data_IF_214204001205
#
_entry.id   IF_214204001205
#
_cell.length_a   1.000
_cell.length_b   1.000
_cell.length_c   1.000
_cell.angle_alpha   90.00
_cell.angle_beta   90.00
_cell.angle_gamma   90.00
#
_symmetry.space_group_name_H-M   'P 1'
#
loop_
_entity.id
_entity.type
_entity.pdbx_description
1 polymer ?
#
# COMPACT_ATOMS: atom_id res chain seq x y z
N UNK A 1 22.74 34.01 27.46
CA UNK A 1 22.57 33.36 25.58
C UNK A 1 21.36 33.02 25.45
N UNK A 2 20.42 33.64 25.07
CA UNK A 2 18.92 33.12 25.44
C UNK A 2 18.89 32.10 23.60
N UNK A 3 18.71 31.44 23.72
CA UNK A 3 17.82 30.76 21.85
C UNK A 3 16.80 31.08 21.83
N UNK A 4 16.55 32.08 20.67
CA UNK A 4 15.65 32.12 20.24
C UNK A 4 15.00 31.18 20.02
N UNK A 5 13.85 30.20 20.97
CA UNK A 5 12.88 29.23 20.12
C UNK A 5 11.91 30.33 19.06
N UNK A 6 12.30 29.89 17.71
CA UNK A 6 11.77 30.67 16.17
C UNK A 6 10.40 29.99 16.68
N UNK A 7 9.17 31.16 16.71
CA UNK A 7 8.11 31.54 16.80
C UNK A 7 8.20 30.92 14.90
N UNK A 8 7.84 29.75 14.82
CA UNK A 8 7.62 29.06 13.32
C UNK A 8 5.64 29.62 13.26
N UNK A 9 5.72 30.46 12.00
CA UNK A 9 4.43 31.28 11.22
C UNK A 9 2.84 30.09 11.87
N UNK A 10 1.73 30.07 12.52
CA UNK A 10 0.91 29.17 12.62
C UNK A 10 0.46 29.40 11.02
N UNK A 11 0.79 27.96 10.72
CA UNK A 11 -0.08 27.67 9.67
C UNK A 11 0.98 26.64 8.56
N UNK A 12 2.17 26.07 9.12
CA UNK A 12 2.83 25.75 7.96
C UNK A 12 2.83 24.23 8.92
N UNK A 13 3.60 22.97 8.46
CA UNK A 13 3.66 21.71 9.14
C UNK A 13 5.08 21.92 9.97
N UNK A 14 5.39 20.77 10.70
CA UNK A 14 6.45 20.88 11.63
C UNK A 14 7.21 20.07 11.90
N UNK A 15 7.76 19.68 13.34
CA UNK A 15 8.26 18.65 13.36
C UNK A 15 8.64 17.68 12.91
N UNK A 16 7.14 16.77 12.60
CA UNK A 16 6.77 15.52 12.54
C UNK A 16 6.96 15.47 10.72
N UNK A 17 6.32 16.42 10.27
CA UNK A 17 6.12 16.12 8.66
C UNK A 17 7.03 16.95 8.14
N UNK A 18 8.79 17.32 8.55
CA UNK A 18 10.21 16.70 8.10
C UNK A 18 10.82 15.66 8.67
N UNK A 19 10.15 15.01 9.33
CA UNK A 19 10.29 13.21 9.76
C UNK A 19 10.15 12.51 9.08
N UNK A 20 8.69 12.71 8.53
CA UNK A 20 7.88 12.01 7.59
C UNK A 20 8.12 12.08 6.18
N UNK A 21 8.83 12.86 5.51
CA UNK A 21 9.33 13.65 4.89
C UNK A 21 10.74 12.89 4.26
N UNK A 22 11.15 12.82 5.21
CA UNK A 22 12.98 12.02 5.45
C UNK A 22 12.93 10.69 5.55
N UNK A 23 11.68 9.81 6.06
CA UNK A 23 10.86 8.55 6.31
C UNK A 23 10.62 7.93 4.65
N UNK A 24 10.11 8.65 3.93
CA UNK A 24 8.89 8.53 2.68
C UNK A 24 10.05 8.51 1.69
N UNK A 25 10.89 9.47 1.85
CA UNK A 25 12.25 9.92 0.91
C UNK A 25 13.37 8.49 0.57
N UNK A 26 13.32 8.17 2.16
CA UNK A 26 14.03 6.53 2.36
C UNK A 26 13.84 5.58 1.79
N UNK A 27 12.26 5.43 1.64
CA UNK A 27 11.92 4.65 1.50
C UNK A 27 10.66 4.34 0.06
N UNK A 28 11.61 5.20 -0.75
CA UNK A 28 10.57 5.73 -2.46
C UNK A 28 11.57 4.73 -2.96
N UNK A 29 9.94 4.44 -3.99
CA UNK A 29 10.32 2.81 -4.90
C UNK A 29 11.33 3.10 -6.12
N UNK A 30 11.64 4.31 -6.12
CA UNK A 30 13.07 4.40 -7.04
C UNK A 30 13.93 4.41 -6.37
N UNK A 31 14.39 5.28 -4.84
CA UNK A 31 15.47 4.85 -4.55
C UNK A 31 15.91 3.57 -3.85
N UNK A 32 14.69 2.78 -3.36
CA UNK A 32 14.72 1.64 -3.14
C UNK A 32 15.26 0.44 -4.40
N UNK A 33 14.36 0.63 -5.11
CA UNK A 33 15.19 0.02 -6.53
C UNK A 33 16.95 0.21 -6.92
N UNK A 34 17.58 1.43 -6.94
CA UNK A 34 18.42 1.95 -6.93
C UNK A 34 19.70 1.42 -6.11
N UNK A 35 19.26 1.40 -4.96
CA UNK A 35 19.96 1.01 -3.50
C UNK A 35 20.22 -0.44 -3.66
N UNK A 36 19.51 -1.61 -4.20
CA UNK A 36 19.33 -2.74 -4.46
C UNK A 36 19.86 -3.30 -5.64
N UNK A 37 19.82 -2.10 -7.06
CA UNK A 37 20.68 -2.67 -8.00
C UNK A 37 22.28 -2.39 -7.90
N UNK A 38 22.59 -1.41 -6.25
CA UNK A 38 24.39 -1.18 -6.17
C UNK A 38 24.91 -2.06 -5.67
N UNK A 39 23.75 -2.62 -5.21
CA UNK A 39 24.41 -4.48 -4.47
C UNK A 39 24.73 -5.52 -5.91
N UNK A 40 23.64 -5.17 -7.18
CA UNK A 40 23.58 -6.24 -7.88
C UNK A 40 25.39 -6.53 -8.95
N UNK A 41 25.51 -7.82 -9.04
CA UNK A 41 26.96 -7.55 -9.73
C UNK A 41 26.77 -8.63 -10.85
N UNK A 42 25.16 -8.65 -11.39
CA UNK A 42 24.88 -9.76 -12.40
C UNK A 42 24.70 -8.67 -13.67
N UNK A 43 24.98 -9.53 -14.69
CA UNK A 43 24.18 -8.97 -15.93
C UNK A 43 23.03 -8.55 -15.95
N UNK A 44 22.51 -7.07 -16.48
CA UNK A 44 20.95 -6.29 -16.40
C UNK A 44 20.10 -7.83 -16.87
N UNK A 45 18.65 -7.37 -16.19
CA UNK A 45 17.60 -8.17 -16.83
C UNK A 45 17.53 -7.59 -18.18
N UNK A 46 17.07 -9.38 -19.19
CA UNK A 46 16.81 -8.99 -20.37
C UNK A 46 15.26 -8.49 -20.70
N UNK A 47 14.57 -8.47 -19.78
CA UNK A 47 13.18 -8.53 -19.43
C UNK A 47 12.26 -7.79 -17.88
N UNK A 48 11.58 -6.97 -18.05
CA UNK A 48 10.91 -6.17 -16.83
C UNK A 48 9.64 -6.10 -17.00
N UNK A 49 8.73 -7.08 -15.54
CA UNK A 49 7.66 -6.61 -15.75
C UNK A 49 7.54 -5.64 -14.36
N UNK A 50 6.72 -4.68 -14.54
CA UNK A 50 6.40 -4.02 -13.50
C UNK A 50 4.99 -3.46 -13.14
N UNK A 51 4.32 -3.96 -12.13
CA UNK A 51 3.09 -4.33 -11.56
C UNK A 51 2.64 -3.65 -10.30
N UNK A 52 1.65 -2.68 -10.29
CA UNK A 52 1.25 -2.06 -8.99
C UNK A 52 0.98 -0.14 -8.69
N UNK A 53 0.56 0.14 -7.65
CA UNK A 53 0.33 1.12 -7.28
C UNK A 53 2.01 2.41 -7.49
N UNK A 54 2.87 1.06 -7.38
CA UNK A 54 4.76 2.00 -7.49
C UNK A 54 5.05 1.30 -8.35
N UNK A 55 4.59 0.83 -9.60
CA UNK A 55 5.13 0.11 -10.61
C UNK A 55 6.21 1.35 -11.52
N UNK A 56 5.56 2.61 -11.51
CA UNK A 56 6.55 3.65 -12.28
C UNK A 56 7.78 4.11 -11.28
N UNK A 57 7.48 4.76 -10.07
CA UNK A 57 8.71 4.45 -9.93
C UNK A 57 9.50 3.67 -9.28
N UNK A 58 9.45 2.44 -9.20
CA UNK A 58 10.13 1.39 -9.11
C UNK A 58 11.34 1.41 -10.30
N UNK A 59 10.31 0.89 -11.84
CA UNK A 59 10.68 1.28 -12.68
C UNK A 59 12.01 2.54 -13.15
N UNK A 60 11.55 3.68 -12.75
CA UNK A 60 12.65 4.86 -12.87
C UNK A 60 13.67 4.20 -12.28
N UNK A 61 13.60 3.89 -10.90
CA UNK A 61 14.76 3.74 -10.23
C UNK A 61 15.87 2.86 -11.39
N UNK A 62 14.73 1.50 -11.24
CA UNK A 62 15.97 1.14 -12.79
C UNK A 62 15.98 1.39 -13.67
N UNK A 63 15.85 2.13 -14.30
CA UNK A 63 16.00 2.93 -15.48
C UNK A 63 17.62 3.87 -14.93
N UNK A 64 17.41 4.99 -14.39
CA UNK A 64 18.60 5.34 -13.46
C UNK A 64 19.55 4.79 -13.70
N UNK A 65 19.50 3.35 -12.64
CA UNK A 65 20.51 2.98 -12.87
C UNK A 65 21.13 1.71 -13.90
N UNK A 66 20.52 1.78 -14.72
CA UNK A 66 20.50 0.23 -15.79
C UNK A 66 19.96 0.75 -16.61
N UNK A 67 19.94 1.96 -17.41
CA UNK A 67 18.84 2.01 -18.59
C UNK A 67 17.68 1.54 -18.93
N UNK A 68 17.38 1.58 -20.68
CA UNK A 68 16.14 1.03 -20.88
C UNK A 68 16.18 -0.70 -21.39
N UNK A 69 15.68 -0.86 -20.63
CA UNK A 69 15.77 -2.95 -20.50
C UNK A 69 15.07 -2.87 -22.13
N UNK A 70 15.62 -4.08 -22.43
CA UNK A 70 15.08 -4.71 -23.93
C UNK A 70 13.59 -4.64 -24.42
N UNK A 71 12.84 -5.55 -22.69
CA UNK A 71 12.00 -5.50 -23.10
C UNK A 71 10.90 -5.02 -21.75
N UNK A 72 9.88 -4.31 -21.90
CA UNK A 72 9.33 -4.52 -21.12
C UNK A 72 7.53 -3.69 -20.85
N UNK A 73 7.42 -4.12 -19.79
CA UNK A 73 6.15 -4.07 -19.51
C UNK A 73 5.35 -3.40 -18.10
N UNK A 74 5.15 -2.13 -18.17
CA UNK A 74 4.27 -1.39 -16.46
C UNK A 74 2.54 -1.60 -16.63
N UNK A 75 2.20 -2.25 -15.72
CA UNK A 75 0.88 -1.73 -15.45
C UNK A 75 0.56 -1.25 -14.18
N UNK A 76 -0.35 -0.21 -13.98
CA UNK A 76 -0.56 0.78 -12.67
C UNK A 76 -2.15 0.84 -12.85
N UNK A 77 -2.44 1.65 -11.91
CA UNK A 77 -3.75 1.94 -11.51
C UNK A 77 -3.84 3.66 -12.30
N UNK A 78 -4.63 3.97 -12.65
CA UNK A 78 -5.37 5.41 -13.41
C UNK A 78 -4.87 6.38 -12.29
N UNK A 79 -4.98 6.55 -11.20
CA UNK A 79 -4.48 7.37 -9.92
C UNK A 79 -2.98 7.30 -10.34
N UNK A 80 -2.03 6.53 -10.49
CA UNK A 80 -0.80 6.49 -10.80
C UNK A 80 -0.09 6.13 -12.10
N UNK A 81 -0.73 6.38 -13.12
CA UNK A 81 -0.16 6.33 -14.34
C UNK A 81 -0.12 7.87 -14.48
N UNK A 82 1.10 8.54 -14.83
CA UNK A 82 1.45 9.54 -15.70
C UNK A 82 0.90 10.22 -17.07
N UNK A 83 0.62 10.90 -17.13
CA UNK A 83 -0.59 11.67 -17.82
C UNK A 83 0.08 11.60 -19.28
N UNK A 84 1.89 11.93 -19.51
CA UNK A 84 2.70 11.56 -20.36
C UNK A 84 3.48 10.64 -20.08
N UNK A 85 3.58 9.27 -20.25
CA UNK A 85 4.37 8.32 -19.55
C UNK A 85 6.25 8.70 -20.79
N UNK A 86 7.09 8.85 -20.38
CA UNK A 86 8.58 9.22 -20.85
C UNK A 86 8.48 7.29 -21.37
N UNK A 87 8.16 6.68 -21.80
CA UNK A 87 8.34 5.18 -22.03
C UNK A 87 9.81 5.23 -22.87
N UNK A 88 10.75 4.56 -23.13
CA UNK A 88 12.00 4.05 -23.56
C UNK A 88 11.31 3.24 -24.74
N UNK A 89 12.24 3.14 -26.06
CA UNK A 89 12.05 2.07 -26.69
C UNK A 89 12.11 0.75 -26.16
N UNK A 90 11.06 -0.19 -26.74
CA UNK A 90 11.15 -2.14 -25.98
C UNK A 90 10.09 -1.76 -25.03
N UNK A 91 9.75 -0.62 -24.68
CA UNK A 91 8.89 -0.63 -22.97
C UNK A 91 7.28 0.26 -23.67
N UNK A 92 6.25 -0.64 -23.14
CA UNK A 92 4.76 -0.60 -23.08
C UNK A 92 4.07 -0.32 -21.51
N UNK A 93 3.25 0.39 -20.87
CA UNK A 93 2.46 0.67 -19.95
C UNK A 93 0.66 0.70 -20.52
N UNK A 94 0.31 -0.06 -19.64
CA UNK A 94 -1.26 -0.03 -19.48
C UNK A 94 -1.78 0.52 -18.35
N UNK A 95 -3.51 0.52 -18.18
CA UNK A 95 -4.15 0.66 -16.55
C UNK A 95 -4.66 -0.47 -16.45
N UNK A 96 -4.72 -0.43 -15.26
CA UNK A 96 -5.21 -1.68 -14.80
C UNK A 96 -5.95 -1.01 -13.43
N UNK A 97 -7.21 -0.99 -13.28
CA UNK A 97 -8.04 -0.21 -12.13
C UNK A 97 -7.94 -1.44 -10.80
N UNK A 98 -8.00 -0.12 -10.03
CA UNK A 98 -8.10 -0.30 -8.73
C UNK A 98 -9.01 0.41 -7.63
N UNK A 99 -9.90 0.42 -6.82
CA UNK A 99 -9.50 -1.37 -6.02
C UNK A 99 -10.60 -2.32 -6.69
N UNK A 100 -11.11 -2.38 -7.70
CA UNK A 100 -12.13 -3.26 -8.41
C UNK A 100 -12.04 -3.87 -9.91
N UNK A 101 -11.50 -4.71 -10.25
CA UNK A 101 -11.01 -5.03 -12.13
C UNK A 101 -11.71 -4.57 -12.68
N UNK A 102 -11.79 -4.19 -13.72
CA UNK A 102 -12.59 -3.72 -15.11
C UNK A 102 -11.89 -4.22 -16.12
N UNK A 103 -12.48 -4.55 -17.26
CA UNK A 103 -11.98 -4.95 -18.42
C UNK A 103 -10.48 -4.65 -19.01
N UNK A 104 -10.01 -3.28 -18.97
CA UNK A 104 -9.02 -2.98 -18.50
C UNK A 104 -7.84 -3.52 -17.87
N UNK A 105 -8.07 -4.17 -16.11
CA UNK A 105 -7.60 -5.00 -15.72
C UNK A 105 -7.33 -6.35 -16.10
N UNK A 106 -7.97 -7.07 -17.26
CA UNK A 106 -8.09 -7.89 -17.87
C UNK A 106 -7.29 -7.82 -19.01
N UNK A 107 -7.60 -6.88 -19.52
CA UNK A 107 -6.45 -6.63 -20.80
C UNK A 107 -5.00 -6.72 -20.54
N UNK A 108 -4.75 -5.91 -19.04
CA UNK A 108 -3.35 -5.42 -18.41
C UNK A 108 -2.89 -7.04 -18.19
N UNK A 109 -3.76 -7.95 -17.31
CA UNK A 109 -3.26 -9.23 -16.78
C UNK A 109 -3.60 -10.18 -17.83
N UNK A 110 -3.99 -9.81 -19.44
CA UNK A 110 -3.55 -10.92 -20.55
C UNK A 110 -2.21 -10.37 -21.42
N UNK A 111 -2.24 -9.30 -20.86
CA UNK A 111 -0.53 -8.60 -21.64
C UNK A 111 0.02 -9.20 -20.70
N UNK A 112 0.15 -9.11 -19.18
CA UNK A 112 1.06 -10.07 -18.90
C UNK A 112 1.65 -11.21 -18.59
N UNK A 113 0.29 -11.78 -19.13
CA UNK A 113 0.30 -13.38 -19.26
C UNK A 113 1.41 -13.43 -20.76
N UNK A 114 0.91 -12.90 -21.69
CA UNK A 114 1.84 -12.67 -23.17
C UNK A 114 2.84 -12.61 -22.58
N UNK A 115 3.40 -11.35 -22.39
CA UNK A 115 4.65 -10.74 -22.11
C UNK A 115 5.67 -11.91 -21.35
N UNK A 116 5.35 -12.78 -20.54
CA UNK A 116 5.89 -13.96 -19.87
C UNK A 116 6.31 -14.72 -20.52
N UNK A 117 5.36 -15.41 -21.39
CA UNK A 117 4.69 -16.53 -22.61
C UNK A 117 5.99 -16.29 -23.89
N UNK A 118 6.47 -14.89 -24.08
CA UNK A 118 7.46 -14.90 -25.05
C UNK A 118 9.22 -14.54 -24.49
N UNK A 119 8.82 -15.23 -23.25
CA UNK A 119 10.65 -14.81 -22.82
C UNK A 119 11.05 -16.64 -23.08
N UNK A 120 12.51 -16.05 -23.34
CA UNK A 120 12.79 -17.86 -23.88
C UNK A 120 13.61 -18.42 -22.63
N UNK A 121 14.16 -19.26 -22.06
CA UNK A 121 15.26 -19.65 -20.57
C UNK A 121 16.26 -18.61 -20.59
N UNK A 122 16.43 -17.79 -21.88
CA UNK A 122 18.37 -17.54 -22.20
C UNK A 122 18.14 -16.09 -21.45
N UNK A 123 16.76 -15.11 -21.81
CA UNK A 123 16.12 -14.14 -20.93
C UNK A 123 16.09 -13.93 -19.28
N UNK A 124 16.54 -13.12 -18.82
CA UNK A 124 16.54 -12.84 -17.52
C UNK A 124 14.98 -11.83 -17.16
N UNK A 125 14.37 -12.30 -16.32
CA UNK A 125 13.39 -11.40 -16.12
C UNK A 125 13.17 -10.78 -14.44
N UNK A 126 12.84 -9.26 -14.78
CA UNK A 126 12.79 -8.92 -13.67
C UNK A 126 11.55 -8.78 -13.19
N UNK A 127 10.99 -8.36 -12.05
CA UNK A 127 9.67 -8.40 -11.67
C UNK A 127 9.40 -7.23 -10.81
N UNK A 128 8.98 -6.07 -10.82
CA UNK A 128 8.79 -5.09 -9.88
C UNK A 128 7.51 -5.20 -9.45
N UNK A 129 7.29 -5.30 -7.90
CA UNK A 129 5.93 -5.55 -7.55
C UNK A 129 5.14 -4.85 -6.52
N UNK A 130 4.21 -4.27 -6.54
CA UNK A 130 3.67 -3.73 -5.18
C UNK A 130 2.38 -3.27 -4.92
N UNK A 131 1.72 -3.28 -3.74
CA UNK A 131 0.19 -3.25 -3.25
C UNK A 131 -0.68 -2.51 -4.63
N UNK A 132 -1.62 -3.40 -4.93
CA UNK A 132 -2.79 -2.95 -5.38
C UNK A 132 -2.77 -4.33 -6.60
N UNK A 133 -1.85 -5.16 -7.22
CA UNK A 133 -1.69 -5.69 -7.88
C UNK A 133 -3.17 -6.81 -8.46
N UNK A 134 -3.36 -7.19 -7.25
CA UNK A 134 -5.01 -7.71 -7.17
C UNK A 134 -5.74 -7.86 -7.91
N UNK A 135 -6.18 -6.28 -7.95
CA UNK A 135 -7.31 -5.73 -9.15
C UNK A 135 -6.75 -5.17 -10.29
N UNK A 136 -5.17 -4.37 -9.92
CA UNK A 136 -4.65 -3.75 -11.28
C UNK A 136 -4.65 -5.16 -12.27
N UNK A 137 -4.05 -6.47 -12.07
CA UNK A 137 -3.90 -7.53 -13.02
C UNK A 137 -4.44 -8.44 -12.58
N UNK A 138 -5.97 -8.48 -13.77
CA UNK A 138 -6.62 -9.45 -13.49
C UNK A 138 -6.69 -10.76 -14.61
N UNK A 139 -6.96 -11.84 -14.48
CA UNK A 139 -7.12 -12.89 -15.42
C UNK A 139 -7.83 -13.84 -14.31
N UNK A 140 -9.17 -13.79 -15.19
CA UNK A 140 -10.40 -15.04 -14.87
C UNK A 140 -9.85 -16.66 -15.61
N UNK A 141 -10.36 -17.37 -14.87
CA UNK A 141 -9.77 -18.83 -15.16
C UNK A 141 -10.44 -19.07 -16.39
N UNK A 142 -10.36 -19.67 -16.86
CA UNK A 142 -11.37 -19.94 -18.22
C UNK A 142 -11.86 -21.09 -17.87
N UNK A 143 -13.36 -21.36 -18.50
CA UNK A 143 -14.32 -20.28 -18.97
C UNK A 143 -14.67 -19.37 -18.57
N UNK A 144 -14.35 -19.11 -16.93
CA UNK A 144 -15.20 -17.61 -16.30
C UNK A 144 -15.14 -16.27 -16.72
N UNK A 145 -15.87 -15.68 -16.85
CA UNK A 145 -16.09 -14.17 -17.36
C UNK A 145 -15.49 -13.14 -16.02
N UNK A 146 -15.10 -11.82 -16.56
CA UNK A 146 -14.92 -11.42 -15.44
C UNK A 146 -15.94 -10.73 -14.47
N UNK A 147 -17.23 -11.62 -15.05
CA UNK A 147 -18.32 -10.81 -13.93
C UNK A 147 -18.62 -11.87 -13.13
N UNK A 148 -18.43 -13.09 -13.33
CA UNK A 148 -18.53 -14.75 -12.61
C UNK A 148 -17.75 -14.58 -11.78
N UNK A 149 -16.16 -14.28 -11.87
CA UNK A 149 -15.17 -13.63 -10.72
C UNK A 149 -15.45 -12.43 -10.06
N UNK A 150 -15.92 -11.59 -10.47
CA UNK A 150 -16.87 -10.07 -9.47
C UNK A 150 -17.21 -11.02 -8.39
N UNK A 151 -18.37 -11.11 -9.20
CA UNK A 151 -19.98 -11.55 -8.35
C UNK A 151 -19.51 -12.44 -6.91
N UNK A 152 -18.71 -13.50 -7.31
CA UNK A 152 -17.96 -14.39 -6.60
C UNK A 152 -17.24 -13.42 -4.89
N UNK A 153 -16.15 -13.03 -6.03
CA UNK A 153 -15.31 -12.35 -4.92
C UNK A 153 -15.99 -11.53 -4.10
N UNK A 154 -16.95 -10.84 -4.67
CA UNK A 154 -17.23 -9.48 -4.10
C UNK A 154 -18.35 -10.15 -3.24
N UNK A 155 -19.17 -11.29 -2.88
CA UNK A 155 -20.22 -11.88 -2.35
C UNK A 155 -18.87 -12.21 -0.85
N UNK A 156 -17.67 -12.93 -1.19
CA UNK A 156 -17.08 -13.59 -0.52
C UNK A 156 -16.39 -12.25 0.74
N UNK A 157 -16.05 -11.79 0.06
CA UNK A 157 -15.68 -9.79 0.73
C UNK A 157 -16.74 -9.30 1.52
N UNK A 158 -18.07 -9.08 1.06
CA UNK A 158 -19.69 -8.96 1.80
C UNK A 158 -19.34 -9.52 2.69
N UNK A 159 -19.24 -11.01 2.77
CA UNK A 159 -19.85 -11.48 3.99
C UNK A 159 -18.30 -11.95 5.09
N UNK A 160 -17.70 -11.00 5.00
CA UNK A 160 -16.43 -10.39 6.16
C UNK A 160 -15.77 -11.46 5.85
N UNK A 161 -15.40 -12.46 4.93
CA UNK A 161 -14.20 -13.26 5.11
C UNK A 161 -12.74 -12.26 5.35
N UNK A 162 -11.90 -13.37 6.17
CA UNK A 162 -10.51 -12.63 6.27
C UNK A 162 -9.10 -12.73 4.71
N UNK A 163 -8.91 -11.81 4.89
CA UNK A 163 -7.92 -11.74 3.56
C UNK A 163 -7.41 -12.90 3.04
N UNK A 164 -6.76 -13.59 3.91
CA UNK A 164 -6.27 -15.21 3.69
C UNK A 164 -7.57 -16.20 3.26
N UNK A 165 -8.94 -15.81 3.36
CA UNK A 165 -10.03 -16.44 2.59
C UNK A 165 -10.32 -16.21 1.77
N UNK A 166 -10.73 -14.76 1.77
CA UNK A 166 -10.65 -14.45 0.42
C UNK A 166 -9.67 -14.17 -1.06
N UNK A 167 -8.25 -14.22 -1.03
CA UNK A 167 -7.25 -14.54 -1.31
C UNK A 167 -7.31 -16.12 -1.66
N UNK A 168 -7.74 -17.03 -1.11
CA UNK A 168 -7.84 -18.41 -0.87
C UNK A 168 -8.82 -18.26 -2.55
N UNK A 169 -10.13 -18.17 -2.62
CA UNK A 169 -11.18 -17.63 -3.54
C UNK A 169 -10.10 -17.12 -4.71
N UNK A 170 -9.93 -16.16 -4.77
CA UNK A 170 -9.22 -15.26 -5.54
C UNK A 170 -8.04 -16.23 -6.75
N UNK A 171 -7.06 -16.65 -6.01
CA UNK A 171 -6.15 -17.64 -6.61
C UNK A 171 -6.53 -18.69 -7.73
N UNK A 172 -7.90 -19.38 -6.68
CA UNK A 172 -8.15 -20.32 -7.85
C UNK A 172 -9.92 -20.22 -8.74
N UNK A 173 -10.14 -18.96 -9.13
CA UNK A 173 -10.53 -18.39 -10.28
C UNK A 173 -9.76 -17.27 -11.00
N UNK A 174 -8.60 -17.55 -11.30
CA UNK A 174 -7.50 -16.91 -11.60
C UNK A 174 -6.27 -17.97 -12.47
N UNK A 175 -5.99 -17.29 -13.86
CA UNK A 175 -4.79 -17.62 -14.60
C UNK A 175 -3.76 -17.55 -14.61
N UNK A 176 -3.65 -16.51 -13.33
CA UNK A 176 -2.18 -15.10 -12.99
C UNK A 176 -2.03 -15.63 -11.54
N UNK A 177 -2.63 -15.56 -10.64
CA UNK A 177 -2.68 -15.47 -9.42
C UNK A 177 -1.99 -16.63 -8.62
N UNK A 178 -1.63 -16.82 -7.09
CA UNK A 178 -1.13 -18.10 -7.12
C UNK A 178 -0.06 -18.76 -7.23
N UNK A 179 1.18 -17.90 -7.80
CA UNK A 179 2.19 -18.73 -9.17
C UNK A 179 1.93 -19.01 -10.42
N UNK A 180 0.55 -19.12 -10.78
CA UNK A 180 0.11 -19.44 -12.00
C UNK A 180 0.85 -18.45 -13.17
N UNK A 181 1.74 -16.61 -12.98
CA UNK A 181 2.10 -16.02 -13.98
C UNK A 181 3.42 -16.44 -13.81
N UNK A 182 3.80 -17.06 -12.80
CA UNK A 182 5.88 -17.30 -12.66
C UNK A 182 5.42 -18.93 -13.36
N UNK A 183 4.92 -19.74 -13.54
CA UNK A 183 4.82 -21.16 -13.78
C UNK A 183 4.20 -20.96 -15.50
N UNK A 184 4.20 -19.90 -15.79
CA UNK A 184 4.28 -19.62 -17.07
C UNK A 184 5.45 -19.25 -18.39
N UNK A 185 6.18 -18.91 -17.36
CA UNK A 185 7.38 -18.65 -17.78
C UNK A 185 8.75 -19.82 -17.50
N UNK A 186 9.72 -19.79 -18.35
CA UNK A 186 10.96 -20.58 -18.03
C UNK A 186 12.35 -19.60 -18.05
N UNK A 187 11.99 -18.81 -18.00
CA UNK A 187 13.25 -17.61 -17.73
C UNK A 187 13.62 -17.26 -16.26
N UNK A 188 15.41 -17.45 -16.03
CA UNK A 188 15.13 -17.12 -14.77
C UNK A 188 14.56 -15.67 -13.83
N UNK A 189 13.13 -15.87 -13.25
CA UNK A 189 12.94 -14.78 -12.57
C UNK A 189 13.04 -14.12 -11.61
N UNK A 190 13.49 -12.97 -11.04
CA UNK A 190 13.78 -12.21 -9.65
C UNK A 190 12.48 -11.41 -9.46
N UNK A 191 11.67 -11.79 -8.43
CA UNK A 191 10.94 -10.72 -8.31
C UNK A 191 11.22 -9.88 -7.21
N UNK A 192 10.80 -8.16 -7.15
CA UNK A 192 11.31 -7.33 -6.08
C UNK A 192 10.10 -6.84 -5.72
N UNK A 193 9.79 -6.75 -4.18
CA UNK A 193 8.60 -6.45 -3.76
C UNK A 193 8.47 -5.12 -2.95
N UNK A 194 7.44 -3.90 -3.14
CA UNK A 194 7.18 -3.37 -1.84
C UNK A 194 5.79 -3.71 -1.36
N UNK A 195 6.00 -3.98 0.14
CA UNK A 195 4.82 -4.42 0.60
C UNK A 195 3.96 -3.69 1.33
N UNK A 196 2.70 -4.05 1.21
CA UNK A 196 1.49 -3.39 2.12
C UNK A 196 0.83 -4.12 3.02
N UNK A 197 1.52 -5.36 2.77
CA UNK A 197 1.14 -7.00 3.46
C UNK A 197 2.00 -6.57 4.77
N UNK A 198 1.50 -7.23 5.78
CA UNK A 198 2.17 -7.19 7.73
C UNK A 198 2.43 -8.54 7.21
N UNK A 199 4.18 -8.59 7.20
CA UNK A 199 5.09 -10.16 7.76
C UNK A 199 4.91 -10.25 6.00
N UNK A 200 4.91 -9.36 4.91
CA UNK A 200 5.48 -9.40 3.73
C UNK A 200 5.59 -10.84 3.09
N UNK A 201 4.51 -11.44 3.23
CA UNK A 201 3.64 -12.83 2.44
C UNK A 201 3.95 -13.15 1.06
N UNK A 202 4.98 -13.11 0.41
CA UNK A 202 4.78 -13.54 -1.07
C UNK A 202 3.80 -14.43 -1.64
N UNK A 203 2.94 -14.95 -0.99
CA UNK A 203 1.70 -15.60 -1.77
C UNK A 203 0.35 -14.50 -1.07
N UNK A 204 0.70 -13.82 -0.84
CA UNK A 204 -0.11 -12.43 -0.34
C UNK A 204 -0.14 -11.65 -0.92
N UNK A 205 1.02 -10.79 -1.33
CA UNK A 205 1.49 -9.66 -2.00
C UNK A 205 0.54 -9.97 -3.25
N UNK A 206 -0.26 -8.92 -3.88
CA UNK A 206 -0.62 -8.66 -5.58
C UNK A 206 -1.49 -10.19 -5.44
N UNK A 207 -1.87 -11.21 -4.76
CA UNK A 207 -2.12 -12.65 -4.68
C UNK A 207 -1.35 -13.50 -5.31
N UNK A 208 -0.17 -13.00 -4.90
CA UNK A 208 1.13 -14.15 -5.30
C UNK A 208 1.44 -14.84 -6.58
N UNK A 209 1.15 -13.94 -7.71
CA UNK A 209 1.39 -14.39 -9.11
C UNK A 209 2.70 -15.13 -9.16
N UNK A 210 3.97 -14.87 -8.70
CA UNK A 210 5.09 -15.00 -8.82
C UNK A 210 5.67 -16.30 -7.29
N UNK A 211 4.08 -16.22 -6.31
CA UNK A 211 4.71 -17.34 -5.17
C UNK A 211 3.63 -18.42 -5.43
N UNK A 212 4.35 -19.84 -4.90
CA UNK A 212 3.23 -20.91 -4.73
C UNK A 212 2.11 -20.43 -3.50
N UNK A 213 1.27 -21.28 -3.89
CA UNK A 213 0.05 -21.28 -3.18
C UNK A 213 -0.05 -22.37 -2.34
N UNK A 214 -0.10 -22.27 -0.79
CA UNK A 214 -0.46 -23.56 -0.46
C UNK A 214 -1.66 -23.81 -0.28
N UNK A 215 -2.90 -22.94 -0.45
CA UNK A 215 -4.11 -23.31 -0.49
C UNK A 215 -4.47 -24.23 -1.38
N UNK A 216 -5.91 -24.78 -1.73
CA UNK A 216 -6.74 -25.77 -2.59
C UNK A 216 -7.91 -25.41 -3.00
N UNK A 217 -8.06 -26.41 -4.41
CA UNK A 217 -9.70 -26.37 -4.72
C UNK A 217 -10.50 -26.77 -4.01
N UNK A 218 -10.32 -27.56 -2.86
CA UNK A 218 -11.51 -27.87 -1.63
C UNK A 218 -11.37 -26.92 -0.39
N UNK A 219 -10.71 -26.51 -0.37
CA UNK A 219 -10.47 -25.22 0.62
C UNK A 219 -11.28 -23.56 0.01
N UNK A 220 -11.21 -23.29 -0.95
CA UNK A 220 -11.55 -22.78 -2.19
C UNK A 220 -13.51 -23.18 -2.31
N UNK A 221 -14.02 -24.13 -2.32
CA UNK A 221 -14.84 -24.79 -2.19
C UNK A 221 -15.78 -24.89 -1.27
N UNK A 222 -15.29 -25.02 0.01
CA UNK A 222 -15.90 -24.58 1.52
C UNK A 222 -15.84 -23.18 1.70
N UNK A 223 -15.01 -22.30 1.41
CA UNK A 223 -14.83 -20.91 1.58
C UNK A 223 -16.13 -20.78 0.55
N UNK A 224 -16.36 -20.43 -0.71
CA UNK A 224 -17.68 -20.20 -1.28
C UNK A 224 -19.03 -20.66 -0.81
N UNK A 225 -19.28 -22.13 -0.35
CA UNK A 225 -20.13 -22.58 0.32
C UNK A 225 -20.16 -21.86 1.59
N UNK A 226 -19.67 -21.39 2.58
CA UNK A 226 -19.52 -20.63 3.54
C UNK A 226 -20.41 -19.39 3.40
N UNK A 227 -19.40 -18.49 2.32
CA UNK A 227 -19.41 -17.20 2.30
C UNK A 227 -20.27 -16.45 1.08
N UNK A 228 -20.23 -17.46 -0.10
CA UNK A 228 -21.06 -17.23 -1.21
C UNK A 228 -22.14 -18.05 -1.70
N UNK A 229 -23.07 -18.93 -1.03
CA UNK A 229 -23.90 -19.57 -1.53
C UNK A 229 -24.36 -19.53 -2.86
N UNK A 230 -24.77 -18.60 -3.09
CA UNK A 230 -25.25 -18.39 -4.14
C UNK A 230 -24.25 -17.97 -5.78
N UNK A 231 -22.92 -18.24 -5.19
CA UNK A 231 -21.93 -17.93 -6.48
C UNK A 231 -22.37 -18.08 -7.81
N UNK A 232 -22.09 -17.57 -8.70
CA UNK A 232 -22.55 -17.81 -10.32
C UNK A 232 -22.24 -19.20 -10.52
N UNK A 233 -23.43 -20.17 -11.38
CA UNK A 233 -22.81 -21.47 -12.21
C UNK A 233 -22.06 -21.63 -12.39
N UNK A 234 -21.55 -20.99 -13.37
CA UNK A 234 -19.96 -21.42 -14.02
C UNK A 234 -18.45 -21.79 -12.80
N UNK A 235 -18.89 -20.60 -11.80
CA UNK A 235 -17.95 -20.56 -10.66
C UNK A 235 -17.81 -21.75 -10.06
N UNK A 236 -19.22 -22.31 -9.28
CA UNK A 236 -19.69 -23.43 -8.83
C UNK A 236 -19.25 -24.49 -9.42
N UNK A 237 -18.94 -24.87 -11.20
CA UNK A 237 -18.80 -25.98 -11.56
C UNK A 237 -17.44 -26.19 -12.22
N UNK A 238 -16.69 -24.62 -12.03
CA UNK A 238 -15.25 -24.79 -12.18
C UNK A 238 -14.15 -24.75 -10.76
N UNK A 239 -14.96 -24.52 -9.90
CA UNK A 239 -14.07 -25.18 -8.59
C UNK A 239 -14.53 -26.83 -8.63
N UNK A 240 -16.01 -26.89 -8.62
CA UNK A 240 -15.98 -29.02 -8.17
C UNK A 240 -15.02 -29.56 -10.05
N UNK A 241 -14.77 -28.69 -10.81
CA UNK A 241 -13.96 -29.61 -11.86
C UNK A 241 -12.42 -29.99 -10.93
N UNK A 242 -12.14 -28.48 -10.21
CA UNK A 242 -10.83 -28.74 -9.56
C UNK A 242 -10.88 -29.43 -8.41
N UNK A 243 -12.10 -30.32 -7.62
CA UNK A 243 -11.84 -30.47 -6.65
C UNK A 243 -11.69 -32.00 -7.18
N UNK A 244 -12.53 -32.19 -8.55
CA UNK A 244 -12.25 -33.58 -9.16
C UNK A 244 -10.84 -33.76 -9.97
N UNK A 245 -10.04 -32.91 -9.84
CA UNK A 245 -9.04 -32.82 -10.60
C UNK A 245 -8.99 -32.65 -12.21
N UNK A 246 -9.82 -32.11 -12.60
CA UNK A 246 -10.04 -32.17 -13.93
C UNK A 246 -9.48 -30.89 -14.26
N UNK A 247 -9.02 -29.53 -13.53
CA UNK A 247 -8.50 -28.47 -13.64
C UNK A 247 -7.04 -28.72 -12.84
N UNK A 248 -6.13 -28.23 -13.78
CA UNK A 248 -4.69 -27.85 -12.53
C UNK A 248 -4.85 -27.16 -11.71
N UNK A 249 -4.11 -27.75 -10.42
CA UNK A 249 -4.27 -26.82 -8.69
C UNK A 249 -3.00 -25.86 -9.25
N UNK A 250 -3.16 -24.87 -8.59
CA UNK A 250 -2.52 -23.40 -8.12
C UNK A 250 -0.98 -24.45 -7.69
N UNK A 251 0.18 -23.86 -8.88
CA UNK A 251 1.51 -24.00 -8.38
C UNK A 251 1.49 -24.42 -6.34
N UNK A 252 2.55 -25.55 -6.10
CA UNK A 252 2.13 -25.88 -4.57
C UNK A 252 3.51 -25.67 -3.65
N UNK A 253 3.88 -25.64 -2.60
CA UNK A 253 5.34 -25.48 -2.22
C UNK A 253 5.64 -27.21 -2.51
N UNK A 254 6.82 -26.66 -3.16
CA UNK A 254 7.65 -27.87 -3.60
C UNK A 254 7.11 -28.49 -5.20
N UNK A 255 6.47 -27.75 -5.87
CA UNK A 255 6.04 -28.15 -7.22
C UNK A 255 6.67 -28.25 -7.87
N UNK A 256 7.74 -27.82 -8.01
CA UNK A 256 9.13 -27.13 -9.33
C UNK A 256 9.18 -26.21 -10.17
N UNK A 257 7.55 -26.14 -10.29
CA UNK A 257 7.04 -25.28 -11.27
C UNK A 257 7.39 -23.56 -11.35
N UNK A 258 8.07 -23.16 -9.85
CA UNK A 258 8.74 -21.89 -9.47
C UNK A 258 10.29 -21.55 -9.09
N UNK A 259 10.51 -23.57 -9.53
CA UNK A 259 12.33 -23.26 -8.74
C UNK A 259 13.34 -22.24 -9.38
N UNK A 260 13.08 -21.78 -10.46
CA UNK A 260 13.58 -20.57 -11.56
C UNK A 260 13.43 -19.37 -11.15
N UNK A 261 12.24 -18.75 -10.57
CA UNK A 261 11.75 -17.58 -9.23
C UNK A 261 12.86 -17.35 -8.15
N UNK A 262 13.16 -16.52 -8.03
CA UNK A 262 13.39 -15.74 -6.55
C UNK A 262 12.84 -14.57 -6.46
N UNK A 263 12.40 -14.43 -4.87
CA UNK A 263 11.23 -13.27 -4.37
C UNK A 263 12.52 -12.63 -3.47
N UNK A 264 12.23 -11.09 -3.50
CA UNK A 264 12.68 -10.33 -2.39
C UNK A 264 11.86 -9.49 -2.12
N UNK A 265 11.55 -8.91 -1.06
CA UNK A 265 10.93 -8.15 -0.43
C UNK A 265 11.61 -6.81 0.07
N UNK A 266 11.65 -5.35 -0.69
CA UNK A 266 12.92 -4.88 -0.43
C UNK A 266 12.59 -3.68 0.71
N UNK A 267 10.96 -3.56 0.69
CA UNK A 267 10.52 -2.97 1.71
C UNK A 267 9.15 -3.30 2.37
N UNK A 268 8.69 -3.56 3.77
CA UNK A 268 7.38 -3.50 3.76
C UNK A 268 7.13 -2.61 5.17
N UNK A 269 6.13 -3.02 5.58
CA UNK A 269 5.15 -2.21 6.79
C UNK A 269 6.01 -1.79 8.11
N UNK A 270 7.26 -2.48 8.17
CA UNK A 270 8.43 -2.80 9.80
C UNK A 270 9.78 -1.55 9.03
N UNK A 271 9.98 -1.63 7.77
CA UNK A 271 10.22 -0.53 7.21
C UNK A 271 10.03 0.97 7.76
N UNK A 272 8.79 1.27 7.32
CA UNK A 272 8.26 2.69 7.91
C UNK A 272 8.46 3.21 9.31
N UNK A 273 8.63 1.77 10.29
CA UNK A 273 8.69 2.21 11.83
C UNK A 273 10.15 2.60 12.08
N UNK A 274 10.81 1.13 11.46
CA UNK A 274 12.91 1.15 11.70
C UNK A 274 12.78 2.41 11.10
N UNK A 275 12.79 3.13 9.68
CA UNK A 275 13.27 4.16 9.53
C UNK A 275 12.71 5.24 9.96
N UNK A 276 11.41 5.69 10.63
CA UNK A 276 11.02 6.59 11.56
C UNK A 276 11.99 6.91 12.92
N UNK A 277 11.73 5.56 13.54
CA UNK A 277 12.31 5.26 14.85
C UNK A 277 14.29 5.85 14.50
N UNK A 278 14.77 5.61 13.72
CA UNK A 278 16.24 6.12 13.48
C UNK A 278 16.25 7.29 12.97
N UNK A 279 15.46 7.99 12.14
CA UNK A 279 15.54 9.40 11.88
C UNK A 279 14.74 10.26 13.16
N UNK A 280 13.74 9.67 14.01
CA UNK A 280 13.64 10.75 15.35
C UNK A 280 14.90 10.67 16.15
N UNK A 281 15.64 9.44 16.33
CA UNK A 281 17.02 9.31 16.87
C UNK A 281 18.13 10.44 16.58
N UNK A 282 18.30 10.57 14.96
CA UNK A 282 19.13 11.03 14.37
C UNK A 282 18.61 12.85 14.47
N UNK A 283 17.65 12.90 14.91
CA UNK A 283 17.18 14.24 15.54
C UNK A 283 17.05 14.84 16.83
N UNK A 284 17.90 13.83 17.45
CA UNK A 284 18.18 13.91 18.85
C UNK A 284 16.84 13.57 19.77
N UNK A 285 15.64 13.15 19.62
CA UNK A 285 14.86 13.15 20.51
C UNK A 285 14.85 11.39 20.74
N UNK A 286 13.83 11.32 21.98
CA UNK A 286 13.98 10.02 22.55
C UNK A 286 12.77 9.14 21.39
N UNK A 287 12.65 8.34 20.55
CA UNK A 287 12.08 7.47 19.88
C UNK A 287 11.30 6.67 20.67
N UNK A 288 9.88 6.14 20.81
CA UNK A 288 9.27 5.70 21.51
C UNK A 288 8.29 4.58 20.89
N UNK A 289 7.77 3.38 20.95
CA UNK A 289 6.77 2.80 20.20
C UNK A 289 5.45 3.65 20.19
N UNK A 290 4.42 3.52 19.21
CA UNK A 290 2.92 4.04 19.42
C UNK A 290 2.14 3.02 19.18
N UNK A 291 2.29 2.52 18.22
CA UNK A 291 1.11 1.28 17.65
C UNK A 291 1.76 0.38 16.41
N UNK A 292 1.64 -0.58 16.24
CA UNK A 292 1.92 -0.99 15.14
C UNK A 292 1.22 -1.62 14.01
N UNK A 293 0.96 -1.58 13.02
CA UNK A 293 0.43 -2.57 12.07
C UNK A 293 -1.35 -2.26 12.37
N UNK A 294 -1.63 -1.10 12.27
CA UNK A 294 -3.15 -0.80 13.28
C UNK A 294 -3.59 -1.19 12.23
N UNK A 295 -5.09 -1.97 11.76
CA UNK A 295 -5.72 -2.04 10.93
C UNK A 295 -7.15 -1.82 11.80
N UNK A 296 -7.58 -1.07 13.05
CA UNK A 296 -9.07 -0.91 13.71
C UNK A 296 -9.69 0.46 13.37
N UNK A 297 -10.55 0.52 13.45
CA UNK A 297 -11.05 1.96 13.11
C UNK A 297 -10.73 3.38 13.75
N UNK A 298 -10.44 4.21 12.72
CA UNK A 298 -10.01 5.70 13.21
C UNK A 298 -10.46 6.34 14.50
N UNK A 299 -11.60 6.01 14.84
CA UNK A 299 -11.88 6.53 16.02
C UNK A 299 -11.32 5.92 17.25
N UNK A 300 -11.30 4.81 17.41
CA UNK A 300 -10.64 3.76 18.45
C UNK A 300 -9.50 4.63 18.72
N UNK A 301 -8.91 4.23 17.47
CA UNK A 301 -7.00 4.98 17.33
C UNK A 301 -7.26 6.28 17.53
N UNK A 302 -7.76 7.30 17.47
CA UNK A 302 -7.91 8.48 17.90
C UNK A 302 -7.70 8.77 19.14
N UNK A 303 -8.69 7.82 20.41
CA UNK A 303 -8.62 7.75 21.68
C UNK A 303 -7.67 7.05 22.42
N UNK A 304 -7.03 6.17 21.70
CA UNK A 304 -5.80 5.73 22.27
C UNK A 304 -5.02 6.55 22.16
N UNK A 305 -4.47 7.20 20.81
CA UNK A 305 -3.47 8.05 20.82
C UNK A 305 -3.90 9.27 22.08
N UNK A 306 -4.86 10.15 21.82
CA UNK A 306 -5.11 10.90 22.88
C UNK A 306 -4.79 10.91 24.30
N UNK A 307 -5.32 9.26 24.79
CA UNK A 307 -4.77 9.30 25.85
C UNK A 307 -3.70 8.87 26.27
N UNK A 308 -2.41 7.83 25.41
CA UNK A 308 -0.68 8.38 25.56
C UNK A 308 -0.55 9.90 25.16
N UNK A 309 -1.30 10.87 24.50
CA UNK A 309 -0.29 12.29 24.38
C UNK A 309 -0.73 13.06 25.81
N UNK A 310 -1.87 12.91 26.49
CA UNK A 310 -2.02 13.21 27.44
C UNK A 310 -1.22 12.25 28.90
N UNK A 311 -0.94 11.19 28.61
CA UNK A 311 -0.06 10.68 29.84
C UNK A 311 1.45 10.80 29.35
N UNK A 312 2.03 11.15 28.21
CA UNK A 312 3.16 11.53 28.46
C UNK A 312 3.55 13.02 28.08
N UNK A 313 2.18 13.70 28.38
CA UNK A 313 2.37 15.18 28.58
C UNK A 313 2.70 15.40 30.12
N UNK A 314 1.64 14.76 31.33
CA UNK A 314 1.76 14.55 32.40
C UNK A 314 3.16 14.13 32.76
N UNK A 315 3.47 13.17 32.29
CA UNK A 315 5.16 12.49 32.61
C UNK A 315 6.43 13.76 32.97
N UNK A 316 6.22 14.66 32.01
CA UNK A 316 7.21 15.61 31.79
C UNK A 316 8.59 15.11 31.31
N UNK A 317 9.31 15.90 30.84
CA UNK A 317 11.17 14.97 30.77
C UNK A 317 11.45 16.11 29.33
N UNK A 318 12.49 14.49 28.94
CA UNK A 318 12.99 15.16 27.79
C UNK A 318 12.15 14.96 26.37
N UNK A 319 12.07 15.65 25.00
CA UNK A 319 11.42 15.74 23.81
C UNK A 319 11.33 14.29 23.34
N UNK A 320 10.23 14.37 22.98
CA UNK A 320 10.01 12.41 22.73
C UNK A 320 9.00 12.45 21.31
N UNK A 321 9.36 11.47 20.11
CA UNK A 321 8.76 11.10 19.19
C UNK A 321 7.89 10.20 19.51
N UNK A 322 6.78 9.31 20.21
CA UNK A 322 6.01 8.00 19.67
C UNK A 322 5.76 7.37 17.94
N UNK A 323 6.63 6.60 17.59
CA UNK A 323 5.97 6.21 16.53
C UNK A 323 5.38 4.92 16.30
N UNK A 324 4.47 5.03 15.25
CA UNK A 324 3.72 3.80 14.59
C UNK A 324 3.39 3.97 13.45
N UNK A 325 2.67 3.07 12.64
CA UNK A 325 2.21 2.74 11.51
C UNK A 325 0.98 2.08 11.52
N UNK A 326 0.15 1.84 10.68
CA UNK A 326 -1.18 1.41 9.91
C UNK A 326 -1.72 1.73 9.25
N UNK A 327 -3.20 0.69 8.30
CA UNK A 327 -3.99 1.34 8.03
C UNK A 327 -5.08 1.38 7.83
N UNK A 328 -5.76 2.41 9.94
CA UNK A 328 -6.55 2.07 9.61
C UNK A 328 -7.99 2.38 9.13
N UNK A 329 -9.19 1.92 9.49
CA UNK A 329 -10.65 1.81 8.57
C UNK A 329 -11.29 3.08 9.08
N UNK A 330 -12.15 3.62 8.20
CA UNK A 330 -12.83 4.79 8.29
C UNK A 330 -14.22 4.53 7.80
N UNK A 331 -15.08 4.59 8.63
CA UNK A 331 -16.73 4.81 7.71
C UNK A 331 -16.75 6.02 6.85
N UNK A 332 -16.95 6.21 5.89
CA UNK A 332 -17.68 7.42 5.15
C UNK A 332 -18.77 7.46 5.24
N UNK A 333 -19.29 8.85 6.03
CA UNK A 333 -20.98 9.11 6.35
C UNK A 333 -21.30 10.38 5.39
N UNK A 334 -20.38 10.80 4.99
CA UNK A 334 -20.80 12.31 4.56
C UNK A 334 -19.84 12.55 2.68
N UNK A 335 -19.77 13.13 2.01
CA UNK A 335 -19.54 14.02 0.87
C UNK A 335 -18.03 15.17 0.85
N UNK A 336 -17.55 14.97 2.00
CA UNK A 336 -16.43 15.88 1.88
C UNK A 336 -15.31 15.33 1.51
N UNK A 337 -13.95 16.32 1.78
CA UNK A 337 -12.69 15.76 0.93
C UNK A 337 -11.92 15.80 2.22
N UNK A 338 -10.99 14.23 1.69
CA UNK A 338 -10.49 13.66 2.93
C UNK A 338 -9.94 12.08 2.80
N UNK A 339 -9.30 11.72 4.01
CA UNK A 339 -9.14 10.27 3.93
C UNK A 339 -8.71 9.88 5.35
N UNK A 340 -8.47 8.53 5.47
CA UNK A 340 -8.30 8.11 7.09
C UNK A 340 -7.30 9.10 7.96
N UNK A 341 -6.06 9.53 7.61
CA UNK A 341 -4.99 9.67 7.67
C UNK A 341 -5.33 11.38 8.60
N UNK A 342 -5.79 12.16 7.31
CA UNK A 342 -6.56 13.66 7.71
C UNK A 342 -7.34 13.08 8.83
N UNK A 343 -8.73 12.67 8.33
CA UNK A 343 -9.28 12.44 9.94
C UNK A 343 -8.87 12.00 11.06
N UNK A 344 -8.03 11.31 11.05
CA UNK A 344 -7.66 10.86 12.15
C UNK A 344 -6.49 11.71 13.34
N UNK A 345 -5.95 12.44 11.94
CA UNK A 345 -5.67 14.00 12.74
C UNK A 345 -6.05 14.93 13.25
N UNK A 346 -7.59 15.18 12.71
CA UNK A 346 -8.51 15.99 13.16
C UNK A 346 -9.26 15.42 14.34
N UNK A 347 -9.72 14.02 14.49
CA UNK A 347 -10.14 13.69 15.77
C UNK A 347 -8.62 13.34 16.75
N UNK A 348 -7.22 13.37 16.36
CA UNK A 348 -6.35 13.94 17.31
C UNK A 348 -6.44 14.90 17.79
N UNK A 349 -6.81 15.92 17.04
CA UNK A 349 -6.51 17.38 17.34
C UNK A 349 -7.91 17.68 17.93
N UNK A 350 -9.02 17.23 18.12
CA UNK A 350 -10.19 17.63 18.93
C UNK A 350 -9.72 17.29 20.66
N UNK A 351 -8.71 16.14 20.59
CA UNK A 351 -8.80 15.41 22.11
C UNK A 351 -7.29 15.99 22.79
N UNK A 352 -6.39 16.69 21.96
CA UNK A 352 -5.19 16.99 22.59
C UNK A 352 -5.38 18.57 22.39
N UNK A 353 -7.08 19.29 22.26
CA UNK A 353 -7.05 20.57 22.64
C UNK A 353 -6.61 21.17 23.83
N UNK A 354 -5.85 22.25 24.06
CA UNK A 354 -4.66 22.97 24.74
C UNK A 354 -4.14 22.60 25.70
N UNK A 355 -3.26 20.86 25.18
CA UNK A 355 -1.90 20.74 24.87
C UNK A 355 -0.98 21.04 24.56
N UNK A 356 -0.17 22.21 25.47
CA UNK A 356 1.19 22.39 24.65
C UNK A 356 2.11 21.84 24.86
N UNK A 357 3.08 22.21 23.21
CA UNK A 357 3.87 21.01 23.18
C UNK A 357 3.64 19.92 23.08
N UNK A 358 2.25 19.17 22.57
CA UNK A 358 1.74 18.45 21.68
C UNK A 358 1.61 18.39 20.21
N UNK A 359 2.36 17.60 19.34
CA UNK A 359 1.67 17.34 17.82
C UNK A 359 1.78 16.36 17.54
N UNK A 360 0.68 15.86 16.77
CA UNK A 360 0.41 14.39 15.83
C UNK A 360 0.79 14.56 14.36
N UNK A 361 1.17 13.76 13.64
CA UNK A 361 0.64 13.45 12.79
C UNK A 361 0.55 12.06 12.00
N UNK A 362 -0.37 11.97 10.89
CA UNK A 362 -0.89 10.93 10.30
C UNK A 362 -0.73 11.08 8.82
N UNK A 363 0.35 10.15 8.40
CA UNK A 363 0.44 10.58 6.72
C UNK A 363 0.57 9.54 6.14
N UNK A 364 0.34 8.86 5.05
CA UNK A 364 0.12 7.93 4.10
C UNK A 364 1.97 7.96 3.43
N UNK A 365 2.51 6.84 3.71
CA UNK A 365 3.57 6.93 2.80
C UNK A 365 3.89 7.00 1.33
N UNK A 366 2.71 6.79 0.53
CA UNK A 366 2.27 7.18 -1.04
C UNK A 366 1.79 8.33 -1.09
N UNK A 367 2.01 9.76 -0.09
CA UNK A 367 1.57 11.13 -0.47
C UNK A 367 -0.30 10.65 -0.64
N UNK A 368 -0.82 10.19 -0.52
CA UNK A 368 -2.24 10.07 -0.52
C UNK A 368 -2.79 9.68 0.60
N UNK A 369 -4.39 10.78 1.12
CA UNK A 369 -4.94 10.06 1.74
C UNK A 369 -6.07 10.40 1.82
N UNK A 370 -7.18 9.10 0.69
CA UNK A 370 -8.31 9.51 0.66
C UNK A 370 -8.65 10.13 -0.76
N UNK A 371 -9.48 11.17 -0.84
CA UNK A 371 -9.38 12.41 -1.57
C UNK A 371 -8.85 13.82 -1.26
N UNK A 372 -8.23 13.68 -0.02
CA UNK A 372 -7.20 14.67 -0.08
C UNK A 372 -6.24 15.06 -0.92
N UNK A 373 -5.55 16.15 -1.17
CA UNK A 373 -5.16 16.66 -1.90
C UNK A 373 -3.62 16.56 -0.91
N UNK A 374 -3.27 15.52 -0.54
CA UNK A 374 -1.88 15.20 1.09
C UNK A 374 -1.60 14.02 1.31
N UNK A 375 -1.03 13.77 1.91
CA UNK A 375 -0.29 12.61 1.79
C UNK A 375 -1.42 12.65 3.53
N UNK A 376 -1.57 13.37 3.98
CA UNK A 376 -2.04 13.49 5.09
C UNK A 376 -1.97 14.94 6.08
N UNK A 377 -1.51 15.15 7.14
CA UNK A 377 -2.07 16.22 8.67
C UNK A 377 -0.68 15.92 9.59
N UNK A 378 -0.49 17.33 9.85
CA UNK A 378 0.22 17.45 10.97
C UNK A 378 -0.65 18.50 11.88
N UNK A 379 -1.10 18.43 13.07
CA UNK A 379 -1.72 18.86 14.18
C UNK A 379 -1.01 19.28 15.26
N UNK A 380 -1.29 20.03 15.94
CA UNK A 380 -0.83 20.89 17.30
C UNK A 380 -2.14 20.92 18.42
N UNK A 381 -1.47 20.81 20.13
CA UNK A 381 -2.85 21.32 20.44
C UNK A 381 -3.53 22.71 20.74
N UNK A 382 -2.77 23.39 19.68
CA UNK A 382 -3.89 24.46 19.00
C UNK A 382 -4.75 24.59 18.00
N UNK A 383 -4.88 23.56 16.81
CA UNK A 383 -5.14 23.40 15.39
C UNK A 383 -6.86 23.71 15.99
N UNK A 384 -6.90 22.71 17.38
CA UNK A 384 -8.54 22.62 16.95
C UNK A 384 -9.36 24.62 17.36
N UNK A 385 -8.88 24.72 18.34
CA UNK A 385 -9.14 26.03 18.99
C UNK A 385 -8.67 27.17 17.61
N UNK A 386 -8.14 27.00 17.15
CA UNK A 386 -7.52 27.94 16.05
C UNK A 386 -8.47 28.15 14.70
N UNK A 387 -8.89 26.46 14.29
CA UNK A 387 -9.69 26.38 13.34
C UNK A 387 -11.62 27.30 13.62
N UNK A 388 -11.76 26.85 15.07
CA UNK A 388 -12.75 27.79 15.80
C UNK A 388 -12.59 29.39 15.37
N UNK A 389 -11.53 30.18 15.99
CA UNK A 389 -11.36 31.13 15.63
C UNK A 389 -11.47 31.99 14.66
N UNK A 390 -10.93 31.22 13.29
CA UNK A 390 -10.90 31.34 11.90
C UNK A 390 -12.45 31.25 11.39
N UNK A 391 -13.64 30.56 11.88
CA UNK A 391 -14.85 30.39 11.63
C UNK A 391 -15.40 29.39 10.67
N UNK A 392 -13.98 27.95 11.08
CA UNK A 392 -14.17 27.35 10.47
C UNK A 392 -15.06 25.95 12.00
N UNK A 393 -15.61 25.14 11.24
CA UNK A 393 -16.77 23.91 12.05
C UNK A 393 -16.06 22.75 12.10
N UNK A 394 -15.19 22.41 12.20
CA UNK A 394 -13.89 21.21 12.50
C UNK A 394 -14.79 19.92 12.98
N UNK A 395 -16.08 20.21 14.11
CA UNK A 395 -17.03 19.42 13.80
C UNK A 395 -18.10 19.12 12.57
N UNK A 396 -18.57 19.64 12.17
CA UNK A 396 -19.16 19.46 10.94
C UNK A 396 -18.27 18.63 9.99
N UNK A 397 -17.10 18.63 9.86
CA UNK A 397 -15.72 18.45 9.37
C UNK A 397 -15.94 17.17 9.44
N UNK A 398 -15.66 16.58 10.90
CA UNK A 398 -15.07 15.33 11.01
C UNK A 398 -16.97 14.19 10.65
N UNK A 399 -17.75 14.96 11.28
CA UNK A 399 -19.36 14.25 10.54
C UNK A 399 -19.25 14.36 9.03
N UNK A 400 -19.41 14.95 8.77
CA UNK A 400 -19.16 15.07 6.87
C UNK A 400 -17.87 14.65 6.10
N UNK A 401 -16.68 13.55 6.88
CA UNK A 401 -15.74 13.83 6.60
C UNK A 401 -14.66 14.24 5.53
N UNK A 402 -15.07 15.54 6.09
CA UNK A 402 -14.16 16.95 4.95
C UNK A 402 -12.97 17.15 6.22
N UNK A 403 -12.34 16.64 6.78
CA UNK A 403 -11.37 16.80 7.55
C UNK A 403 -10.35 17.66 6.57
N UNK A 404 -9.73 17.02 5.43
CA UNK A 404 -8.85 18.06 4.95
C UNK A 404 -9.22 19.35 4.31
N UNK A 405 -10.42 19.73 4.31
CA UNK A 405 -11.19 20.96 3.92
C UNK A 405 -10.50 22.07 5.25
N UNK A 406 -11.15 21.58 6.48
CA UNK A 406 -10.24 22.27 7.79
C UNK A 406 -8.44 22.72 7.89
N UNK A 407 -8.27 21.53 7.72
CA UNK A 407 -7.01 21.33 7.82
C UNK A 407 -6.14 22.28 6.65
N UNK A 408 -6.92 22.23 5.59
CA UNK A 408 -6.05 22.78 4.59
C UNK A 408 -6.43 23.89 4.85
N UNK A 409 -7.38 24.71 5.11
CA UNK A 409 -7.73 26.02 5.53
C UNK A 409 -6.60 26.80 6.45
N UNK A 410 -6.09 25.75 7.38
CA UNK A 410 -4.97 25.86 8.39
C UNK A 410 -3.53 25.61 8.16
N UNK A 411 -3.28 25.69 6.58
CA UNK A 411 -2.13 24.74 6.14
C UNK A 411 -1.42 23.81 7.19
N UNK A 412 -1.74 23.13 7.50
CA UNK A 412 -1.63 21.49 8.08
C UNK A 412 -1.94 20.29 7.59
N UNK A 413 -1.80 20.14 6.04
CA UNK A 413 -1.67 19.19 5.52
C UNK A 413 -0.18 18.81 5.01
N UNK A 414 0.08 17.88 4.96
CA UNK A 414 1.08 17.36 4.81
C UNK A 414 1.44 16.99 3.16
N UNK A 415 2.43 17.02 2.81
CA UNK A 415 3.10 16.22 1.02
C UNK A 415 4.57 15.61 1.38
N UNK A 416 4.35 14.68 1.27
CA UNK A 416 5.93 13.69 0.83
C UNK A 416 6.31 13.57 -0.50
N UNK A 417 7.47 13.22 -0.98
CA UNK A 417 8.11 12.39 -1.72
C UNK A 417 7.21 10.82 -2.08
N UNK A 418 7.18 10.39 -1.12
CA UNK A 418 6.54 9.38 -1.00
C UNK A 418 5.72 8.44 -2.11
N UNK A 419 6.35 7.37 -2.92
CA UNK A 419 5.51 6.64 -3.72
C UNK A 419 5.40 5.44 -3.44
N UNK A 420 5.77 4.76 -2.04
CA UNK A 420 6.12 3.19 -2.13
C UNK A 420 4.91 2.71 -1.63
N UNK A 421 3.80 3.29 -0.78
CA UNK A 421 2.77 2.71 -0.42
C UNK A 421 2.94 1.37 0.64
N UNK A 422 3.43 1.41 1.94
CA UNK A 422 3.96 0.64 2.80
C UNK A 422 3.30 1.24 4.18
N UNK A 423 1.63 1.71 4.40
CA UNK A 423 0.74 1.98 5.06
C UNK A 423 1.28 3.43 5.72
N UNK A 424 0.19 4.20 6.66
CA UNK A 424 0.34 5.22 7.27
C UNK A 424 1.59 5.30 7.88
N UNK A 425 2.03 6.32 8.05
CA UNK A 425 3.14 6.43 9.25
C UNK A 425 2.22 7.22 10.37
N UNK A 426 2.04 6.78 11.66
CA UNK A 426 1.75 7.94 12.57
C UNK A 426 3.20 8.55 14.20
N UNK A 427 3.14 9.61 13.99
CA UNK A 427 4.28 10.18 15.10
C UNK A 427 3.24 11.26 16.22
N UNK A 428 3.41 10.64 17.10
CA UNK A 428 3.03 11.21 18.40
C UNK A 428 4.00 12.07 18.86
N UNK A 429 4.40 13.33 18.50
CA UNK A 429 5.54 14.54 19.71
C UNK A 429 4.94 15.11 21.07
N UNK A 430 5.87 15.04 21.83
CA UNK A 430 5.59 15.51 23.10
C UNK A 430 6.93 16.68 23.46
N UNK A 431 6.79 17.45 24.23
CA UNK A 431 7.63 18.54 24.43
C UNK A 431 8.33 19.22 23.10
N UNK A 432 7.73 19.50 21.90
CA UNK A 432 8.10 19.68 20.49
C UNK A 432 7.56 20.72 19.53
#
# INVERSE_FOLDING_TARGET
MTSARADREPGLPGPLADIFREVASELDGATLVRARLADERGAPPTALLAVGKVSFPMFAGYLASCGAPPKALLVAPPTRFPEEPNLPPGTSALVGDHPNPTPRSVDAGTAAERFVKTLSPEDRLLVLLSGGGSSILCAPALPLSLEDKRAAVKAVSRAGAAIAELNTVRKHLSRIKGGQLGALTKAPTQVWALSDVVGNDPATIASGPFSADPTTFAQAKALLERFAPDAPAPVKAWIGDGVRGLSPETPKPGDGRLDHVRYECLAGPENVRDSARRVVQTRGFVGLPLSADVETDVEVLAATYVARAHAESASGGAPRVCVGNGEPSIVVRGQGTGGRATHLALLVAKGINGLAGVRFLAAGTDDRDGSAPAAGAEVHGGTWAEAQRQGLNPQAALDDNDAATVLGALGALVHGPGTSNLLDLHLLGVGI
#
